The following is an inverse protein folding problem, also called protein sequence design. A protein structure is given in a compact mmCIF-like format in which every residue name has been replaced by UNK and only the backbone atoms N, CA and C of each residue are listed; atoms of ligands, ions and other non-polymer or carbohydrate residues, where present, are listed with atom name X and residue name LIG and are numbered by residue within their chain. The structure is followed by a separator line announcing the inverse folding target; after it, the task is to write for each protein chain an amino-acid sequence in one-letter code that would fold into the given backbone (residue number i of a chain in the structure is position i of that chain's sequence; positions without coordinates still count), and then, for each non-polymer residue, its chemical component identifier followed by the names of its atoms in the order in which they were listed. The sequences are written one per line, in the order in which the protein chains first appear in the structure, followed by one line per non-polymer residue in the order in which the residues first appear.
data_IF_480393810772
#
_entry.id   IF_480393810772
#
_cell.length_a   1.000
_cell.length_b   1.000
_cell.length_c   1.000
_cell.angle_alpha   90.00
_cell.angle_beta   90.00
_cell.angle_gamma   90.00
#
_symmetry.space_group_name_H-M   'P 1'
#
loop_
_entity.id
_entity.type
_entity.pdbx_description
1 polymer ?
#
# COMPACT_ATOMS: atom_id res chain seq x y z
N UNK A 1 1.17 1.94 -20.10
CA UNK A 1 0.82 0.84 -20.16
C UNK A 1 1.68 -0.57 -19.66
N UNK A 2 0.92 -1.41 -18.42
CA UNK A 2 1.56 -2.52 -17.71
C UNK A 2 1.73 -3.58 -18.08
N UNK A 3 1.52 -3.83 -19.67
CA UNK A 3 1.49 -5.32 -20.29
C UNK A 3 2.71 -6.06 -19.86
N UNK A 4 2.38 -7.33 -20.05
CA UNK A 4 3.40 -8.53 -19.38
C UNK A 4 4.12 -8.21 -18.12
N UNK A 5 4.14 -7.00 -17.38
CA UNK A 5 4.11 -6.69 -15.86
C UNK A 5 3.15 -8.07 -15.03
N UNK A 6 4.11 -8.24 -13.82
CA UNK A 6 3.72 -9.03 -12.76
C UNK A 6 3.16 -8.24 -11.52
N UNK A 7 2.22 -7.36 -10.93
CA UNK A 7 1.97 -7.25 -9.20
C UNK A 7 1.44 -8.04 -8.64
N UNK A 8 1.75 -7.74 -6.81
CA UNK A 8 1.46 -8.20 -6.11
C UNK A 8 1.26 -7.03 -5.39
N UNK A 9 -0.36 -6.63 -4.75
CA UNK A 9 -1.20 -6.21 -3.93
C UNK A 9 -1.32 -6.89 -2.84
N UNK A 10 -0.63 -6.30 -1.56
CA UNK A 10 -1.29 -6.91 -0.68
C UNK A 10 -2.19 -6.11 0.41
N UNK A 11 -3.46 -7.28 0.91
CA UNK A 11 -4.45 -6.57 1.75
C UNK A 11 -5.44 -5.87 0.63
N UNK A 12 -5.64 -6.19 -0.36
CA UNK A 12 -7.01 -6.22 -1.73
C UNK A 12 -8.20 -6.63 -1.22
N UNK A 13 -8.35 -7.32 -0.50
CA UNK A 13 -9.90 -7.43 -0.51
C UNK A 13 -10.85 -6.17 -0.33
N UNK A 14 -10.43 -5.10 0.01
CA UNK A 14 -11.21 -3.61 -0.08
C UNK A 14 -10.16 -2.20 0.32
N UNK A 15 -10.69 -1.47 0.44
CA UNK A 15 -10.15 -0.07 0.15
C UNK A 15 -8.98 0.12 -0.51
N UNK A 16 -7.75 0.70 -0.29
CA UNK A 16 -6.99 1.30 -1.03
C UNK A 16 -6.54 -0.02 -1.98
N UNK A 17 -6.22 -0.56 -1.22
CA UNK A 17 -5.25 -2.29 -2.10
C UNK A 17 -6.43 -2.62 -3.17
N UNK A 18 -7.46 -2.28 -2.95
CA UNK A 18 -8.41 -3.01 -3.76
C UNK A 18 -8.33 -1.87 -4.94
N UNK A 19 -8.69 -0.87 -4.69
CA UNK A 19 -8.67 0.59 -5.93
C UNK A 19 -7.00 0.12 -6.28
N UNK A 20 -5.78 0.40 -6.03
CA UNK A 20 -4.73 0.01 -6.42
C UNK A 20 -4.67 -1.45 -7.42
N UNK A 21 -5.19 -2.71 -6.88
CA UNK A 21 -5.56 -3.82 -7.99
C UNK A 21 -5.91 -3.52 -9.03
N UNK A 22 -7.34 -2.89 -9.01
CA UNK A 22 -8.14 -2.17 -10.31
C UNK A 22 -7.13 -1.79 -11.05
N UNK A 23 -6.69 -0.24 -10.58
CA UNK A 23 -6.17 0.24 -11.78
C UNK A 23 -4.92 -0.40 -12.41
N UNK A 24 -3.99 -1.36 -11.86
CA UNK A 24 -3.23 -2.20 -12.09
C UNK A 24 -3.58 -2.81 -13.20
N UNK A 25 -4.36 -3.95 -13.23
CA UNK A 25 -5.18 -4.46 -13.95
C UNK A 25 -5.90 -4.02 -15.31
N UNK A 26 -6.17 -2.39 -15.08
CA UNK A 26 -7.07 -1.91 -15.85
C UNK A 26 -5.48 -0.74 -17.02
N UNK A 27 -4.51 -0.77 -16.25
CA UNK A 27 -2.90 -0.74 -16.93
C UNK A 27 -2.67 -1.99 -17.60
N UNK A 28 -2.74 -3.19 -17.59
CA UNK A 28 -2.67 -3.81 -18.30
C UNK A 28 -1.67 -4.94 -17.75
N UNK A 29 -1.61 -5.08 -16.10
CA UNK A 29 -0.56 -6.30 -15.29
C UNK A 29 -1.52 -7.12 -15.03
N UNK A 30 -0.97 -8.18 -14.92
CA UNK A 30 -1.51 -9.28 -14.42
C UNK A 30 -1.12 -8.77 -12.64
N UNK A 31 -2.24 -9.07 -12.05
CA UNK A 31 -2.26 -8.97 -10.56
C UNK A 31 -2.74 -9.83 -9.76
N UNK A 32 -1.70 -10.13 -9.00
CA UNK A 32 -2.03 -10.92 -7.77
C UNK A 32 -2.66 -9.48 -6.59
N UNK A 33 -4.12 -10.65 -5.81
CA UNK A 33 -4.71 -9.77 -4.90
C UNK A 33 -4.39 -10.82 -3.79
N UNK A 34 -3.90 -10.32 -2.19
CA UNK A 34 -3.58 -11.35 -1.21
C UNK A 34 -4.74 -10.25 -0.21
N UNK A 35 -5.22 -11.12 0.68
CA UNK A 35 -6.08 -10.86 1.52
C UNK A 35 -6.64 -11.57 2.71
N UNK A 36 -6.83 -11.86 4.16
CA UNK A 36 -7.47 -12.66 4.71
C UNK A 36 -9.11 -12.89 4.17
N UNK A 37 -9.87 -12.17 3.80
CA UNK A 37 -11.52 -12.14 3.40
C UNK A 37 -11.42 -11.95 1.71
N UNK A 38 -10.92 -12.24 1.50
CA UNK A 38 -10.64 -12.50 -0.12
C UNK A 38 -10.97 -13.73 -0.70
N UNK A 39 -11.94 -13.53 -1.74
CA UNK A 39 -12.53 -14.83 -2.07
C UNK A 39 -11.76 -15.09 -4.18
N UNK A 40 -12.12 -16.31 -4.32
CA UNK A 40 -11.54 -16.34 -5.62
C UNK A 40 -12.41 -15.80 -6.57
N UNK A 41 -14.01 -15.07 -6.47
CA UNK A 41 -14.83 -14.50 -7.42
C UNK A 41 -13.92 -13.05 -7.45
N UNK A 42 -13.28 -12.66 -6.47
CA UNK A 42 -12.79 -11.19 -6.35
C UNK A 42 -11.89 -11.14 -7.03
N UNK A 43 -11.20 -11.83 -7.84
CA UNK A 43 -10.56 -12.07 -9.14
C UNK A 43 -11.53 -11.82 -10.55
N UNK A 44 -12.63 -11.80 -10.61
CA UNK A 44 -13.77 -11.37 -11.61
C UNK A 44 -13.37 -9.91 -11.96
N UNK A 45 -11.98 -9.33 -11.51
CA UNK A 45 -11.65 -7.88 -12.25
C UNK A 45 -11.09 -8.36 -13.73
N UNK A 46 -11.37 -9.52 -14.55
CA UNK A 46 -10.78 -9.75 -15.66
C UNK A 46 -9.68 -10.97 -15.55
N UNK A 47 -9.62 -11.90 -16.95
CA UNK A 47 -8.56 -12.44 -16.87
C UNK A 47 -6.88 -12.30 -16.57
N UNK A 48 -6.58 -11.27 -15.76
CA UNK A 48 -5.59 -10.95 -15.73
C UNK A 48 -5.51 -10.82 -14.17
N UNK A 49 -5.84 -11.48 -13.66
CA UNK A 49 -5.95 -11.30 -12.14
C UNK A 49 -5.88 -12.45 -11.23
N UNK A 50 -5.32 -12.65 -10.24
CA UNK A 50 -5.69 -13.90 -9.23
C UNK A 50 -5.78 -13.52 -7.59
N UNK A 51 -6.55 -13.99 -7.11
CA UNK A 51 -7.02 -13.52 -5.73
C UNK A 51 -6.64 -14.91 -4.74
N UNK A 52 -5.93 -14.52 -3.96
CA UNK A 52 -5.46 -15.53 -3.05
C UNK A 52 -5.63 -15.19 -1.48
N UNK A 53 -6.14 -16.12 -0.71
CA UNK A 53 -5.95 -15.69 0.54
C UNK A 53 -4.97 -15.85 1.05
N UNK A 54 -4.66 -15.02 2.05
CA UNK A 54 -3.17 -14.96 2.88
C UNK A 54 -3.60 -14.13 4.13
N UNK A 55 -3.24 -14.37 5.13
CA UNK A 55 -2.58 -13.83 6.16
C UNK A 55 -1.41 -13.19 6.71
N UNK A 56 -0.99 -12.54 6.19
CA UNK A 56 0.28 -11.71 6.09
C UNK A 56 1.25 -11.71 7.44
N UNK A 57 0.26 -11.92 8.39
CA UNK A 57 1.29 -12.49 10.07
C UNK A 57 1.25 -13.99 9.72
N UNK A 58 1.34 -14.42 8.68
CA UNK A 58 1.97 -16.35 8.71
C UNK A 58 3.03 -16.29 7.66
N UNK A 59 4.44 -16.34 7.78
CA UNK A 59 5.57 -16.03 7.08
C UNK A 59 4.82 -17.74 5.60
N UNK A 60 4.38 -18.37 6.15
CA UNK A 60 4.42 -19.72 5.47
C UNK A 60 3.03 -19.50 4.62
N UNK A 61 1.78 -18.54 4.71
CA UNK A 61 1.48 -17.97 3.95
C UNK A 61 2.08 -17.48 2.86
N UNK A 62 2.49 -15.92 3.14
CA UNK A 62 3.26 -15.40 2.74
C UNK A 62 4.32 -15.94 1.15
N UNK A 63 5.29 -17.02 1.72
CA UNK A 63 5.83 -17.96 1.27
C UNK A 63 5.53 -18.51 -0.20
N UNK A 64 4.02 -18.81 0.27
CA UNK A 64 3.08 -20.13 -0.64
C UNK A 64 2.74 -19.08 -1.57
N UNK A 65 2.42 -18.07 -1.40
CA UNK A 65 1.85 -16.56 -2.51
C UNK A 65 2.86 -16.28 -3.61
N UNK A 66 4.54 -16.56 -2.90
CA UNK A 66 5.33 -15.81 -3.80
C UNK A 66 6.03 -17.10 -4.96
N UNK A 67 6.06 -18.63 -3.87
CA UNK A 67 6.07 -19.46 -4.73
C UNK A 67 5.37 -19.57 -6.03
N UNK A 68 4.05 -19.48 -5.69
CA UNK A 68 3.39 -19.45 -6.88
C UNK A 68 3.32 -18.35 -7.74
N UNK A 69 3.82 -17.15 -7.80
CA UNK A 69 4.10 -15.76 -8.21
C UNK A 69 5.10 -16.66 -9.23
N UNK A 70 6.51 -16.99 -8.79
CA UNK A 70 7.52 -17.79 -9.35
C UNK A 70 7.19 -19.03 -10.29
N UNK A 71 6.34 -19.87 -10.17
CA UNK A 71 5.85 -20.95 -10.48
C UNK A 71 5.01 -20.81 -12.00
N UNK A 72 4.31 -19.98 -11.80
CA UNK A 72 3.38 -19.02 -13.39
C UNK A 72 4.46 -18.49 -13.57
N UNK A 73 4.85 -17.13 -13.22
CA UNK A 73 5.71 -16.15 -13.97
C UNK A 73 6.89 -16.05 -13.90
N UNK A 74 7.41 -16.49 -13.27
CA UNK A 74 9.19 -16.37 -13.23
C UNK A 74 9.32 -15.41 -12.92
N UNK A 75 8.34 -14.04 -12.28
CA UNK A 75 8.98 -12.77 -12.19
C UNK A 75 7.88 -11.98 -11.10
N UNK A 76 8.02 -11.18 -10.43
CA UNK A 76 7.36 -10.51 -9.65
C UNK A 76 7.92 -8.65 -10.32
N UNK A 77 7.47 -7.86 -11.61
CA UNK A 77 7.62 -6.48 -11.13
C UNK A 77 7.28 -5.43 -10.61
N UNK A 78 6.24 -5.29 -9.87
CA UNK A 78 5.22 -4.28 -8.72
C UNK A 78 5.16 -5.17 -7.53
N UNK A 79 5.63 -4.76 -6.20
CA UNK A 79 5.00 -5.44 -4.96
C UNK A 79 4.24 -3.85 -4.53
N UNK A 80 3.06 -3.87 -3.86
CA UNK A 80 2.41 -2.75 -3.11
C UNK A 80 2.32 -3.51 -1.53
N UNK A 81 3.00 -2.96 -0.88
CA UNK A 81 2.69 -3.14 0.45
C UNK A 81 1.55 -2.57 0.83
N UNK A 82 0.03 -3.04 1.28
CA UNK A 82 -0.93 -2.33 1.74
C UNK A 82 -1.53 -3.04 3.35
N UNK A 83 -1.14 -3.88 3.34
CA UNK A 83 -1.78 -4.94 4.06
C UNK A 83 -1.41 -3.89 5.43
N UNK A 84 -2.83 -4.24 6.08
CA UNK A 84 -2.82 -2.80 7.80
C UNK A 84 -3.53 -3.67 8.83
N UNK A 85 -3.04 -3.76 9.86
CA UNK A 85 -3.78 -4.03 11.44
C UNK A 85 -4.45 -2.92 12.07
N UNK A 86 -4.86 -3.36 13.29
CA UNK A 86 -5.37 -2.50 13.84
C UNK A 86 -6.49 -1.54 14.15
N UNK A 87 -6.23 -1.52 12.70
CA UNK A 87 -8.23 -0.57 12.70
C UNK A 87 -9.59 -1.37 13.15
N UNK A 88 -9.41 -2.87 13.46
CA UNK A 88 -10.22 -3.56 13.51
C UNK A 88 -11.63 -3.23 14.86
N UNK A 89 -10.60 -2.56 15.85
CA UNK A 89 -11.33 -2.60 17.19
C UNK A 89 -10.80 -0.74 17.42
N UNK A 90 -11.38 0.30 16.65
CA UNK A 90 -11.24 1.48 17.09
C UNK A 90 -12.12 1.83 18.21
N UNK A 91 -13.57 0.98 18.32
CA UNK A 91 -14.52 1.34 19.49
C UNK A 91 -14.37 -0.22 19.82
N UNK A 92 -14.07 0.51 21.80
CA UNK A 92 -13.78 -1.20 22.50
C UNK A 92 -15.04 -0.68 24.01
N UNK A 93 -15.54 -1.52 23.49
CA UNK A 93 -17.41 -1.38 24.99
C UNK A 93 -18.32 -0.03 24.42
N UNK A 94 -17.88 0.36 23.33
CA UNK A 94 -18.93 1.15 22.88
C UNK A 94 -18.35 2.41 22.82
N UNK A 95 -16.62 2.57 23.18
CA UNK A 95 -16.16 4.11 22.96
C UNK A 95 -15.34 4.03 22.38
N UNK A 96 -14.77 4.92 21.33
CA UNK A 96 -14.28 5.47 20.51
C UNK A 96 -12.57 5.64 20.98
N UNK A 97 -11.89 4.38 21.22
CA UNK A 97 -10.24 4.54 21.93
C UNK A 97 -9.30 4.67 21.32
N UNK A 98 -9.64 5.37 19.96
CA UNK A 98 -8.39 5.27 19.21
C UNK A 98 -7.63 6.74 19.61
N UNK A 99 -8.05 7.96 19.62
CA UNK A 99 -7.43 9.04 20.36
C UNK A 99 -7.20 9.06 21.89
N UNK A 100 -7.49 7.99 22.98
CA UNK A 100 -6.94 7.75 24.01
C UNK A 100 -5.53 8.33 24.04
N UNK A 101 -4.85 8.61 24.99
CA UNK A 101 -3.93 8.91 25.81
C UNK A 101 -2.86 7.50 25.43
N UNK A 102 -1.74 7.35 25.30
CA UNK A 102 -0.82 6.46 24.67
C UNK A 102 -0.52 5.38 25.78
N UNK A 103 -0.77 5.62 27.65
CA UNK A 103 -0.72 5.10 28.75
C UNK A 103 -1.89 4.21 29.15
N UNK A 104 -2.91 4.39 28.23
CA UNK A 104 -4.09 3.74 27.91
C UNK A 104 -4.88 3.24 26.75
N UNK A 105 -3.27 3.05 25.94
CA UNK A 105 -4.03 2.42 25.02
C UNK A 105 -3.41 1.07 24.62
N UNK A 106 -4.31 -0.05 24.56
CA UNK A 106 -4.15 -1.36 24.62
C UNK A 106 -2.66 -1.65 24.35
N UNK A 107 -2.01 -3.07 24.29
CA UNK A 107 -0.75 -3.15 23.56
C UNK A 107 -1.08 -3.89 22.14
N UNK A 108 -2.59 -4.79 22.28
CA UNK A 108 -2.60 -5.64 21.11
C UNK A 108 -3.00 -4.43 20.14
N UNK A 109 -2.83 -3.16 19.97
CA UNK A 109 -2.87 -2.56 18.66
C UNK A 109 -1.93 -2.11 18.50
N UNK A 110 -0.38 -2.04 19.01
CA UNK A 110 0.50 -2.14 19.00
C UNK A 110 1.02 -3.15 18.19
N UNK A 111 0.95 -4.12 18.87
CA UNK A 111 1.22 -5.57 17.99
C UNK A 111 0.59 -5.81 16.80
N UNK A 112 -0.74 -5.29 16.69
CA UNK A 112 -1.17 -5.58 15.07
C UNK A 112 -0.73 -4.39 13.80
N UNK A 113 -0.59 -3.64 14.64
CA UNK A 113 0.04 -2.85 13.53
C UNK A 113 1.55 -3.16 13.16
N UNK A 114 2.42 -3.32 14.24
CA UNK A 114 3.23 -4.30 14.15
C UNK A 114 3.38 -5.27 12.81
N UNK A 115 2.68 -6.18 13.41
CA UNK A 115 2.56 -7.96 12.87
C UNK A 115 1.71 -7.63 11.39
N UNK A 116 1.05 -6.99 11.17
CA UNK A 116 0.52 -6.79 9.87
C UNK A 116 0.76 -5.67 9.02
N UNK A 117 1.36 -5.00 9.44
CA UNK A 117 2.26 -3.17 9.16
C UNK A 117 3.51 -3.42 8.57
N UNK A 118 3.99 -3.20 9.68
CA UNK A 118 5.75 -3.27 9.51
C UNK A 118 5.78 -4.60 9.39
N UNK A 119 5.65 -5.66 9.82
CA UNK A 119 6.47 -7.20 10.36
C UNK A 119 6.68 -7.88 8.57
N UNK A 120 5.01 -7.52 8.22
CA UNK A 120 4.56 -8.15 7.10
C UNK A 120 4.98 -7.30 5.60
N UNK A 121 4.94 -6.21 5.79
CA UNK A 121 5.44 -5.52 4.73
C UNK A 121 7.43 -5.41 4.38
N UNK A 122 8.12 -6.05 5.30
CA UNK A 122 8.95 -6.25 5.37
C UNK A 122 9.57 -7.80 5.08
N UNK A 123 8.73 -8.52 5.64
CA UNK A 123 8.67 -9.99 4.83
C UNK A 123 8.57 -10.37 3.53
N UNK A 124 7.53 -9.79 3.04
CA UNK A 124 6.93 -9.18 1.38
C UNK A 124 8.04 -8.98 0.73
N UNK A 125 8.52 -7.65 1.15
CA UNK A 125 9.55 -7.26 0.56
C UNK A 125 10.63 -7.51 0.20
N UNK A 126 11.09 -9.28 1.33
CA UNK A 126 12.23 -9.61 1.02
C UNK A 126 12.17 -10.33 0.13
N UNK A 127 10.83 -11.34 0.16
CA UNK A 127 10.53 -11.85 -1.11
C UNK A 127 10.64 -11.53 -2.37
N UNK A 128 9.82 -10.78 -2.37
CA UNK A 128 9.88 -10.07 -3.50
C UNK A 128 10.96 -9.52 -3.86
N UNK A 129 12.17 -8.62 -3.27
CA UNK A 129 13.49 -8.26 -3.12
C UNK A 129 14.21 -9.43 -3.94
N UNK A 130 14.22 -10.25 -3.48
CA UNK A 130 15.15 -12.11 -4.14
C UNK A 130 14.95 -12.30 -5.81
N UNK A 131 13.31 -11.63 -6.19
CA UNK A 131 13.28 -11.69 -7.50
C UNK A 131 13.45 -10.89 -8.54
N UNK A 132 13.48 -9.99 -7.57
CA UNK A 132 13.30 -8.47 -8.51
C UNK A 132 14.96 -8.28 -9.00
N UNK A 133 15.92 -8.31 -7.96
CA UNK A 133 17.59 -8.25 -7.66
C UNK A 133 17.58 -9.63 -8.97
N UNK A 134 17.40 -10.91 -8.97
CA UNK A 134 17.30 -11.30 -10.30
C UNK A 134 17.14 -10.97 -11.79
N UNK A 135 16.14 -10.05 -11.74
CA UNK A 135 15.62 -9.45 -12.76
C UNK A 135 16.18 -8.20 -13.17
N UNK A 136 16.85 -8.01 -12.32
CA UNK A 136 17.63 -6.49 -12.36
C UNK A 136 16.57 -5.39 -12.21
N UNK A 137 15.03 -5.10 -12.19
CA UNK A 137 14.09 -4.82 -12.23
C UNK A 137 13.33 -5.01 -11.37
N UNK A 138 12.62 -4.05 -10.62
CA UNK A 138 11.22 -4.12 -9.74
C UNK A 138 11.36 -2.98 -9.38
N UNK A 139 9.59 -2.87 -8.70
CA UNK A 139 9.30 -1.46 -7.75
C UNK A 139 8.44 -2.18 -6.34
N UNK A 140 8.98 -1.48 -5.76
CA UNK A 140 8.29 -1.82 -4.11
C UNK A 140 7.85 -0.53 -3.62
N UNK A 141 6.25 -0.28 -3.51
CA UNK A 141 5.30 0.66 -2.74
C UNK A 141 5.10 0.43 -1.67
N UNK A 142 5.51 0.97 -0.85
CA UNK A 142 5.11 0.83 0.92
C UNK A 142 3.77 2.42 1.00
N UNK A 143 2.99 2.06 1.42
CA UNK A 143 1.91 2.35 1.81
C UNK A 143 1.77 3.01 3.15
N UNK A 144 2.22 4.25 3.43
CA UNK A 144 2.66 4.71 4.76
C UNK A 144 1.96 6.42 4.60
N UNK A 145 2.19 7.06 5.69
CA UNK A 145 0.94 8.55 5.58
C UNK A 145 1.65 9.23 6.80
N UNK A 146 1.30 10.35 6.53
CA UNK A 146 1.81 11.70 7.40
C UNK A 146 2.37 11.55 8.47
N UNK A 147 1.40 10.08 9.79
CA UNK A 147 1.57 9.98 10.63
C UNK A 147 2.90 9.52 11.09
N UNK A 148 4.03 9.13 9.81
CA UNK A 148 5.16 8.84 10.14
C UNK A 148 5.78 10.50 10.91
N UNK A 149 5.32 11.16 10.29
CA UNK A 149 6.31 12.72 10.66
C UNK A 149 5.78 13.66 11.58
N UNK A 150 4.58 13.10 11.84
CA UNK A 150 3.58 14.29 12.68
C UNK A 150 2.89 13.38 13.54
N UNK A 151 2.37 13.69 15.38
CA UNK A 151 1.40 13.05 15.93
C UNK A 151 0.00 13.04 14.92
N UNK A 152 -0.53 11.88 14.72
CA UNK A 152 -1.69 12.32 14.21
C UNK A 152 -2.81 11.40 14.74
N UNK A 153 -3.24 11.31 16.08
CA UNK A 153 -4.25 11.02 16.65
C UNK A 153 -3.79 9.23 17.68
N UNK A 154 -2.59 8.91 16.97
CA UNK A 154 -2.33 7.48 17.87
C UNK A 154 -0.64 7.44 17.81
N UNK A 155 -0.26 6.92 19.18
CA UNK A 155 1.30 6.65 18.66
C UNK A 155 1.54 5.48 18.02
N UNK A 156 0.87 4.58 18.35
CA UNK A 156 1.47 3.10 17.93
C UNK A 156 1.32 3.46 16.45
N UNK A 157 0.42 4.54 16.22
CA UNK A 157 0.33 4.41 14.23
C UNK A 157 1.60 5.04 13.97
N UNK A 158 1.68 6.60 14.53
CA UNK A 158 3.10 7.21 14.10
C UNK A 158 4.29 6.27 14.04
N UNK A 159 4.59 5.36 15.16
CA UNK A 159 5.19 4.92 14.79
C UNK A 159 5.68 3.73 14.13
N UNK A 160 4.63 2.83 13.87
CA UNK A 160 4.47 2.12 12.90
C UNK A 160 4.49 2.77 11.37
N UNK A 161 4.10 3.59 11.10
CA UNK A 161 4.53 4.74 9.06
C UNK A 161 5.76 4.86 9.81
N UNK A 162 6.05 5.60 10.70
CA UNK A 162 7.90 6.00 10.79
C UNK A 162 9.00 4.51 10.72
N UNK A 163 8.40 3.46 11.17
CA UNK A 163 9.02 2.62 10.84
C UNK A 163 8.73 1.59 9.25
N UNK A 164 8.08 2.06 8.96
CA UNK A 164 7.59 1.70 7.04
C UNK A 164 8.64 2.56 6.74
N UNK A 165 8.50 3.88 6.70
CA UNK A 165 9.85 5.07 5.77
C UNK A 165 11.03 4.81 6.21
N UNK A 166 11.10 4.55 7.56
CA UNK A 166 12.46 4.04 7.76
C UNK A 166 13.00 3.01 6.79
N UNK A 167 12.23 2.12 7.28
CA UNK A 167 12.21 0.58 6.49
C UNK A 167 12.58 0.61 4.35
N UNK A 168 11.60 1.90 4.06
CA UNK A 168 11.87 1.94 2.85
C UNK A 168 13.07 2.97 2.37
N UNK A 169 13.59 3.85 2.93
CA UNK A 169 15.22 4.42 2.75
C UNK A 169 16.29 3.55 3.01
N UNK A 170 15.98 2.45 4.00
CA UNK A 170 17.17 1.66 4.23
C UNK A 170 17.25 0.28 3.25
N UNK A 171 16.10 0.04 2.27
CA UNK A 171 15.69 -0.91 1.59
C UNK A 171 16.23 -0.54 0.06
N UNK A 172 16.07 0.70 -0.24
CA UNK A 172 16.09 1.61 -1.07
C UNK A 172 18.19 1.73 -1.26
N UNK A 173 18.64 1.86 -0.28
CA UNK A 173 19.97 2.40 -0.01
C UNK A 173 20.59 0.78 -0.80
N UNK A 174 20.08 -0.44 -0.21
CA UNK A 174 20.68 -1.77 -0.42
C UNK A 174 20.44 -2.40 -2.31
N UNK A 175 19.18 -1.87 -2.30
CA UNK A 175 18.69 -1.85 -4.10
C UNK A 175 18.86 -0.95 -5.01
N UNK A 176 19.95 0.18 -4.39
CA UNK A 176 19.82 0.84 -5.87
C UNK A 176 20.61 0.57 -6.91
N UNK A 177 21.66 -0.09 -6.47
CA UNK A 177 22.53 -0.93 -7.59
C UNK A 177 21.75 -1.87 -8.31
N UNK A 178 20.99 -2.77 -7.93
CA UNK A 178 20.49 -4.00 -8.31
C UNK A 178 19.41 -3.52 -9.50
N UNK A 179 19.41 -2.12 -9.66
CA UNK A 179 18.11 -1.61 -10.41
C UNK A 179 16.80 -1.57 -10.21
N UNK A 180 16.37 -1.75 -8.40
CA UNK A 180 14.74 -1.97 -7.92
C UNK A 180 14.56 -0.67 -7.10
N UNK A 181 13.45 0.14 -7.33
CA UNK A 181 13.01 1.06 -6.84
C UNK A 181 11.95 0.69 -5.39
N UNK A 182 12.10 1.68 -4.39
CA UNK A 182 11.65 1.13 -3.16
C UNK A 182 11.20 2.71 -2.91
N UNK A 183 9.78 2.95 -2.71
CA UNK A 183 9.42 3.94 -2.43
C UNK A 183 7.67 4.07 -0.82
N UNK A 184 8.03 4.99 -0.25
CA UNK A 184 7.42 5.66 0.24
C UNK A 184 6.02 6.16 -0.03
N UNK A 185 4.65 5.43 -0.32
CA UNK A 185 3.54 6.32 -1.03
C UNK A 185 2.49 7.12 0.68
N UNK A 186 2.01 8.19 0.05
CA UNK A 186 1.53 8.91 0.87
C UNK A 186 -0.02 9.03 0.38
N UNK A 187 -1.22 8.53 1.03
CA UNK A 187 -2.35 9.02 0.06
C UNK A 187 -2.35 10.25 0.99
N UNK A 188 -3.82 10.91 0.76
CA UNK A 188 -4.71 11.92 1.26
C UNK A 188 -5.57 10.94 2.22
N UNK A 189 -6.74 11.52 2.37
CA UNK A 189 -8.13 11.03 3.16
C UNK A 189 -8.67 10.28 2.17
N UNK A 190 -8.66 8.90 2.06
CA UNK A 190 -9.14 7.47 0.87
C UNK A 190 -10.39 7.96 1.17
N UNK A 191 -11.61 7.70 0.11
CA UNK A 191 -13.24 7.53 0.03
C UNK A 191 -12.80 6.05 0.49
N UNK A 192 -12.38 4.94 1.37
CA UNK A 192 -12.30 3.34 1.78
C UNK A 192 -13.76 3.53 2.01
N UNK A 193 -14.52 1.95 2.22
CA UNK A 193 -15.28 1.96 2.90
C UNK A 193 -15.52 2.44 4.51
N UNK A 194 -14.86 1.83 5.12
CA UNK A 194 -14.74 2.61 6.30
C UNK A 194 -14.80 4.11 6.59
N UNK A 195 -14.25 4.81 5.88
CA UNK A 195 -14.31 6.15 5.88
C UNK A 195 -15.81 6.92 5.62
N UNK A 196 -16.21 6.10 4.44
CA UNK A 196 -17.32 6.55 4.11
C UNK A 196 -18.48 6.14 5.02
N UNK A 197 -18.30 5.04 5.68
CA UNK A 197 -19.52 5.15 7.14
C UNK A 197 -19.47 6.10 8.13
N UNK A 198 -18.02 6.75 7.98
CA UNK A 198 -18.03 8.04 9.11
C UNK A 198 -17.85 9.19 8.00
N UNK A 199 -18.71 9.36 6.96
CA UNK A 199 -18.46 10.56 5.33
C UNK A 199 -19.44 11.46 6.18
N UNK A 200 -20.73 11.63 7.34
CA UNK A 200 -21.14 13.01 7.78
C UNK A 200 -19.92 13.52 8.78
N UNK A 201 -18.90 13.13 9.21
CA UNK A 201 -18.42 13.58 10.28
C UNK A 201 -16.78 14.23 9.90
N UNK A 202 -16.71 13.78 8.60
CA UNK A 202 -15.09 14.07 7.56
C UNK A 202 -15.43 14.82 6.77
N UNK A 203 -14.34 15.81 6.47
CA UNK A 203 -14.26 16.95 5.19
C UNK A 203 -13.50 16.10 4.05
N UNK A 204 -14.48 16.15 3.53
CA UNK A 204 -14.27 14.79 1.89
C UNK A 204 -13.50 15.72 0.94
N UNK A 205 -13.77 17.13 1.46
CA UNK A 205 -13.51 18.35 -0.13
C UNK A 205 -12.00 17.95 -1.07
N UNK A 206 -11.58 17.68 0.00
CA UNK A 206 -10.19 17.32 -0.55
C UNK A 206 -9.70 15.70 -0.46
N UNK A 207 -10.95 14.48 -0.47
CA UNK A 207 -10.36 13.44 -0.26
C UNK A 207 -10.08 12.99 -1.65
N UNK A 208 -9.46 11.75 -1.79
CA UNK A 208 -9.12 10.62 -2.91
C UNK A 208 -9.61 9.79 -3.08
N UNK A 209 -9.90 8.88 -4.08
CA UNK A 209 -10.73 7.78 -4.20
C UNK A 209 -9.79 6.51 -4.05
N UNK A 210 -9.83 5.12 -3.85
CA UNK A 210 -8.78 4.08 -3.81
C UNK A 210 -8.08 3.93 -5.13
N UNK A 211 -9.10 4.42 -6.35
CA UNK A 211 -8.62 4.22 -7.52
C UNK A 211 -7.73 4.99 -7.87
N UNK A 212 -7.62 6.23 -7.34
CA UNK A 212 -6.85 7.47 -7.12
C UNK A 212 -4.83 6.78 -6.92
N UNK A 213 -5.10 6.49 -5.56
CA UNK A 213 -4.02 5.61 -5.55
C UNK A 213 -3.28 4.58 -6.46
N UNK A 214 -4.25 3.95 -6.72
CA UNK A 214 -3.73 3.14 -7.83
C UNK A 214 -2.68 3.41 -9.16
N UNK A 215 -3.83 4.61 -9.54
CA UNK A 215 -3.08 5.43 -10.79
C UNK A 215 -1.66 5.99 -10.60
N UNK A 216 -1.60 6.70 -9.35
CA UNK A 216 -0.09 6.79 -8.51
C UNK A 216 0.44 5.77 -8.85
N UNK A 217 0.35 4.55 -8.08
CA UNK A 217 0.98 3.59 -8.63
C UNK A 217 1.22 3.08 -10.29
N UNK A 218 0.36 2.74 -11.01
CA UNK A 218 0.41 2.83 -12.27
C UNK A 218 1.39 3.51 -13.33
N UNK A 219 1.11 4.69 -13.13
CA UNK A 219 2.25 6.10 -12.60
C UNK A 219 3.79 5.48 -12.72
N UNK A 220 3.73 5.43 -11.01
CA UNK A 220 5.41 5.02 -10.95
C UNK A 220 5.66 3.42 -11.82
N UNK A 221 5.57 2.69 -11.77
CA UNK A 221 5.19 1.64 -12.83
C UNK A 221 5.51 1.56 -14.52
N UNK A 222 5.27 2.81 -14.70
CA UNK A 222 5.78 3.38 -16.20
C UNK A 222 6.71 4.17 -16.38
N UNK A 223 7.00 4.49 -15.42
CA UNK A 223 8.14 5.96 -15.12
C UNK A 223 9.42 5.74 -16.23
N UNK A 224 9.61 5.90 -17.26
CA UNK A 224 10.91 5.41 -17.15
C UNK A 224 12.18 6.34 -16.30
N UNK A 225 11.48 6.71 -16.06
CA UNK A 225 12.84 8.05 -14.46
C UNK A 225 12.57 7.32 -13.47
N UNK A 226 12.19 6.34 -13.05
CA UNK A 226 11.64 5.57 -11.39
C UNK A 226 12.55 5.70 -10.63
N UNK A 227 13.71 5.03 -10.93
CA UNK A 227 14.93 5.03 -9.93
C UNK A 227 15.64 6.56 -9.47
N UNK A 228 14.86 7.61 -9.83
CA UNK A 228 15.47 8.75 -9.51
C UNK A 228 14.71 8.72 -8.10
N UNK A 229 13.33 8.30 -8.02
CA UNK A 229 12.48 8.59 -6.95
C UNK A 229 12.95 7.64 -5.70
N UNK A 230 13.62 6.69 -6.12
CA UNK A 230 14.02 5.52 -4.90
C UNK A 230 14.56 5.80 -3.70
N UNK A 231 13.77 5.22 -2.19
CA UNK A 231 13.86 5.98 -1.35
C UNK A 231 13.42 6.84 -0.57
N UNK A 232 12.50 7.58 -1.47
CA UNK A 232 11.48 9.01 -1.64
C UNK A 232 10.35 8.44 -0.94
N UNK A 233 9.81 9.79 -0.10
CA UNK A 233 8.44 9.73 0.34
C UNK A 233 7.89 10.72 -0.87
N UNK A 234 6.60 9.97 -1.61
CA UNK A 234 6.06 10.10 -3.05
C UNK A 234 4.11 10.50 -2.45
N UNK A 235 3.52 11.98 -2.41
CA UNK A 235 2.24 12.27 -2.63
C UNK A 235 1.70 11.94 -3.18
N UNK A 236 0.51 11.04 -3.31
CA UNK A 236 -0.42 10.48 -4.41
C UNK A 236 -0.98 11.42 -5.32
N UNK A 237 -1.36 12.70 -4.80
CA UNK A 237 -1.52 13.83 -4.88
C UNK A 237 -0.84 14.71 -5.79
N UNK A 238 0.29 14.62 -5.47
CA UNK A 238 1.77 15.30 -6.31
C UNK A 238 1.95 14.28 -7.77
N UNK A 239 1.89 12.89 -7.33
CA UNK A 239 2.07 12.25 -8.39
C UNK A 239 0.91 12.22 -9.23
N UNK A 240 -0.27 12.77 -9.23
CA UNK A 240 -1.74 13.04 -10.29
C UNK A 240 -1.11 14.36 -11.05
N UNK A 241 -0.38 15.19 -10.26
CA UNK A 241 -0.33 16.43 -10.75
C UNK A 241 1.21 16.43 -11.81
N UNK A 242 1.96 15.41 -11.39
CA UNK A 242 3.24 15.15 -12.26
C UNK A 242 3.18 13.76 -13.86
N UNK A 243 2.42 12.99 -13.23
CA UNK A 243 1.43 12.33 -14.71
C UNK A 243 0.43 12.51 -15.04
N UNK A 244 -0.17 13.56 -14.59
CA UNK A 244 -1.21 14.25 -15.31
C UNK A 244 -2.57 13.34 -15.33
N UNK A 245 -2.90 12.52 -14.06
CA UNK A 245 -4.33 11.88 -14.22
C UNK A 245 -4.86 12.40 -12.53
N UNK A 246 -6.44 12.17 -12.98
CA UNK A 246 -7.38 13.28 -12.06
C UNK A 246 -8.12 11.63 -11.28
N UNK A 247 -8.64 11.95 -10.28
CA UNK A 247 -9.48 10.80 -9.85
C UNK A 247 -10.35 10.49 -10.54
N UNK A 248 -11.09 9.24 -10.13
CA UNK A 248 -12.41 8.83 -10.95
C UNK A 248 -13.42 10.23 -11.40
N UNK A 249 -13.91 10.91 -10.43
CA UNK A 249 -14.74 11.59 -10.40
C UNK A 249 -14.48 13.17 -11.15
N UNK A 250 -13.18 12.99 -12.01
CA UNK A 250 -12.69 14.58 -12.73
C UNK A 250 -11.85 15.02 -12.31
N UNK A 251 -12.10 15.21 -11.16
CA UNK A 251 -11.33 16.25 -9.51
C UNK A 251 -9.68 16.07 -9.50
N UNK A 252 -8.79 16.95 -9.22
CA UNK A 252 -7.82 16.92 -9.07
C UNK A 252 -7.64 17.30 -7.07
N UNK A 253 -7.22 16.17 -6.88
CA UNK A 253 -6.68 16.53 -5.30
C UNK A 253 -5.80 17.24 -4.98
N UNK A 254 -5.44 18.38 -4.51
CA UNK A 254 -4.59 19.22 -3.70
C UNK A 254 -3.32 18.07 -3.03
N UNK A 255 -2.04 18.51 -3.34
CA UNK A 255 -0.78 17.48 -3.04
C UNK A 255 -0.84 18.57 -1.30
N UNK A 256 -0.90 17.46 0.18
CA UNK A 256 -0.87 17.79 0.86
C UNK A 256 1.12 17.84 1.48
N UNK A 257 0.64 18.98 2.51
CA UNK A 257 2.08 19.13 3.10
C UNK A 257 2.14 18.91 4.48
N UNK A 258 3.28 18.70 5.15
CA UNK A 258 3.13 18.21 6.33
C UNK A 258 2.39 19.60 7.48
N UNK A 259 2.20 20.95 6.64
CA UNK A 259 1.87 21.65 7.31
C UNK A 259 -0.28 21.36 7.62
N UNK A 260 -0.45 20.70 6.61
CA UNK A 260 -1.93 20.52 6.16
C UNK A 260 -2.53 19.45 6.82
N UNK A 261 -1.93 18.64 7.95
CA UNK A 261 -2.03 17.43 8.26
C UNK A 261 -2.08 17.54 9.95
#
# INVERSE_FOLDING_TARGET
MLTGKVALVTGASRGVGKGVAEELIASGAYVYMTGRSIEPSDAALGNNSCAIRCDHREDEQVHAVFQRIADEHGRLDILVNNVWGGYENMIEGGEFTWGWPFWQQPTWRWDSMFAAGVRAHYVSSQLAARMMVAQRSGLIVNVSFWAAQKHIGNVAYGVAKAATDKMTADMAVELKDENVIVVSLYPGLVRTEKVMEAAAWLDLSNSESPQFIGRAVAGLGTDPNQIAKTGQILVAAQLGLEYGFTDVDGKQPRPLALTDV
#
